data_IF_692422248512
#
_entry.id   IF_692422248512
#
_cell.length_a   1.000
_cell.length_b   1.000
_cell.length_c   1.000
_cell.angle_alpha   90.00
_cell.angle_beta   90.00
_cell.angle_gamma   90.00
#
_symmetry.space_group_name_H-M   'P 1'
#
loop_
_entity.id
_entity.type
_entity.pdbx_description
1 polymer ?
#
# COMPACT_ATOMS: atom_id res chain seq x y z
N UNK A 1 -19.27 -18.07 -4.77
CA UNK A 1 -17.77 -18.86 -5.07
C UNK A 1 -16.85 -18.79 -3.60
N UNK A 2 -16.80 -19.31 -2.93
CA UNK A 2 -15.59 -19.24 -1.57
C UNK A 2 -13.98 -18.26 -2.50
N UNK A 3 -14.08 -16.94 -2.12
CA UNK A 3 -13.33 -16.25 -2.48
C UNK A 3 -11.80 -16.34 -1.85
N UNK A 4 -10.70 -16.24 -2.35
CA UNK A 4 -9.67 -15.88 -2.27
C UNK A 4 -8.96 -14.95 -1.04
N UNK A 5 -9.33 -15.40 0.05
CA UNK A 5 -8.99 -14.96 1.62
C UNK A 5 -7.45 -14.16 1.91
N UNK A 6 -6.73 -14.98 1.35
CA UNK A 6 -5.19 -15.20 1.96
C UNK A 6 -4.88 -15.44 1.03
N UNK A 7 -3.05 -14.23 0.24
CA UNK A 7 -2.11 -14.95 -0.57
C UNK A 7 -0.95 -14.90 0.14
N UNK A 8 0.04 -15.98 -0.03
CA UNK A 8 1.33 -15.14 -0.05
C UNK A 8 2.22 -15.93 -1.21
N UNK A 9 2.53 -14.06 -1.64
CA UNK A 9 3.62 -14.41 -2.66
C UNK A 9 5.03 -15.00 -2.41
N UNK A 10 5.24 -15.73 -3.65
CA UNK A 10 6.73 -16.19 -3.84
C UNK A 10 8.01 -15.14 -3.00
N UNK A 11 8.85 -15.68 -2.28
CA UNK A 11 9.82 -14.99 -1.55
C UNK A 11 10.81 -14.38 -2.89
N UNK A 12 10.88 -14.87 -4.08
CA UNK A 12 11.39 -14.11 -4.73
C UNK A 12 10.84 -13.03 -5.92
N UNK A 13 9.59 -12.42 -5.86
CA UNK A 13 8.87 -11.72 -6.19
C UNK A 13 9.17 -10.27 -5.97
N UNK A 14 9.45 -9.70 -7.22
CA UNK A 14 10.10 -8.24 -6.85
C UNK A 14 9.16 -7.35 -7.29
N UNK A 15 8.35 -7.87 -7.62
CA UNK A 15 7.07 -6.84 -8.55
C UNK A 15 5.52 -7.51 -8.76
N UNK A 16 4.48 -6.62 -8.38
CA UNK A 16 3.58 -7.01 -8.53
C UNK A 16 2.94 -6.27 -9.63
N UNK A 17 2.24 -7.10 -10.79
CA UNK A 17 1.87 -6.15 -12.30
C UNK A 17 0.27 -5.09 -11.90
N UNK A 18 0.18 -4.24 -12.78
CA UNK A 18 -1.25 -3.45 -12.95
C UNK A 18 -2.08 -4.71 -12.75
N UNK A 19 -3.15 -4.41 -12.03
CA UNK A 19 -4.42 -4.88 -11.74
C UNK A 19 -4.49 -6.45 -11.23
N UNK A 20 -3.21 -6.85 -10.14
CA UNK A 20 -3.36 -8.34 -10.55
C UNK A 20 -3.75 -8.29 -9.58
N UNK A 21 -4.55 -8.15 -8.43
CA UNK A 21 -5.97 -7.90 -7.40
C UNK A 21 -6.91 -6.99 -7.37
N UNK A 22 -7.12 -6.87 -8.58
CA UNK A 22 -7.97 -5.85 -8.78
C UNK A 22 -9.53 -6.25 -8.01
N UNK A 23 -10.35 -5.86 -7.41
CA UNK A 23 -11.25 -5.97 -6.91
C UNK A 23 -11.94 -7.78 -6.14
N UNK A 24 -10.97 -7.87 -5.52
CA UNK A 24 -10.89 -9.82 -5.26
C UNK A 24 -10.96 -9.52 -4.06
N UNK A 25 -11.34 -10.30 -2.95
CA UNK A 25 -11.97 -10.49 -1.81
C UNK A 25 -10.94 -10.72 -0.52
N UNK A 26 -9.14 -10.29 -1.20
CA UNK A 26 -8.42 -10.77 -0.32
C UNK A 26 -8.69 -9.70 1.56
N UNK A 27 -8.30 -10.76 2.75
CA UNK A 27 -8.63 -10.21 3.58
C UNK A 27 -7.32 -10.06 4.15
N UNK A 28 -5.90 -11.24 3.42
CA UNK A 28 -4.31 -10.64 3.91
C UNK A 28 -3.48 -11.02 2.95
N UNK A 29 -2.41 -10.30 2.92
CA UNK A 29 -1.48 -10.32 1.98
C UNK A 29 -0.21 -10.23 2.47
N UNK A 30 0.47 -11.84 2.15
CA UNK A 30 2.03 -11.44 2.40
C UNK A 30 2.99 -11.64 1.33
N UNK A 31 3.41 -10.07 1.79
CA UNK A 31 4.05 -9.49 0.60
C UNK A 31 5.62 -10.31 0.49
N UNK A 32 6.52 -10.63 -0.37
CA UNK A 32 8.12 -10.81 -0.98
C UNK A 32 9.09 -9.62 -0.15
N UNK A 33 9.63 -10.13 0.99
CA UNK A 33 10.67 -9.50 1.30
C UNK A 33 11.65 -8.58 0.38
N UNK A 34 11.78 -9.35 -0.78
CA UNK A 34 12.29 -8.80 -2.36
C UNK A 34 11.27 -7.93 -2.87
N UNK A 35 10.42 -7.41 -2.79
CA UNK A 35 9.34 -6.59 -3.43
C UNK A 35 10.03 -5.37 -3.33
N UNK A 36 10.25 -5.10 -4.36
CA UNK A 36 10.16 -3.52 -5.10
C UNK A 36 9.31 -2.80 -5.83
N UNK A 37 8.36 -3.61 -6.38
CA UNK A 37 7.57 -2.82 -7.12
C UNK A 37 6.06 -3.23 -7.02
N UNK A 38 4.76 -1.90 -6.83
CA UNK A 38 3.40 -2.40 -6.55
C UNK A 38 3.13 -1.79 -7.97
N UNK A 39 2.61 -2.13 -9.04
CA UNK A 39 1.97 -1.51 -10.25
C UNK A 39 0.56 -0.79 -9.85
N UNK A 40 0.07 0.39 -10.48
CA UNK A 40 -0.85 1.05 -10.91
C UNK A 40 -2.15 -0.05 -10.76
N UNK A 41 -2.84 0.52 -9.86
CA UNK A 41 -4.56 -0.54 -9.51
C UNK A 41 -4.29 -1.55 -9.05
N UNK A 42 -2.94 -2.28 -8.31
CA UNK A 42 -2.87 -3.46 -8.27
C UNK A 42 -4.13 -4.29 -7.24
N UNK A 43 -4.17 -3.59 -6.38
CA UNK A 43 -5.42 -3.97 -5.51
C UNK A 43 -6.33 -3.02 -5.27
N UNK A 44 -7.21 -2.46 -6.17
CA UNK A 44 -8.06 -1.53 -6.56
C UNK A 44 -9.15 -2.09 -5.77
N UNK A 45 -10.37 -1.27 -4.94
CA UNK A 45 -11.47 -1.98 -5.05
C UNK A 45 -11.47 -3.17 -4.09
N UNK A 46 -10.05 -3.92 -3.18
CA UNK A 46 -10.02 -4.94 -2.35
C UNK A 46 -10.74 -4.42 -0.66
N UNK A 47 -11.76 -4.41 -1.20
CA UNK A 47 -12.84 -3.90 0.65
C UNK A 47 -12.86 -4.53 1.39
N UNK A 48 -12.18 -5.69 1.55
CA UNK A 48 -11.82 -7.20 2.64
C UNK A 48 -10.11 -6.63 3.21
N UNK A 49 -9.27 -5.89 2.67
CA UNK A 49 -7.90 -5.92 2.71
C UNK A 49 -7.86 -5.12 4.12
N UNK A 50 -7.45 -5.95 5.31
CA UNK A 50 -7.50 -5.08 6.48
C UNK A 50 -6.10 -4.37 6.75
N UNK A 51 -5.10 -5.53 6.32
CA UNK A 51 -3.49 -5.09 6.68
C UNK A 51 -2.31 -5.48 5.73
N UNK A 52 -1.26 -4.45 5.26
CA UNK A 52 -0.91 -4.70 4.53
C UNK A 52 1.12 -4.62 4.66
N UNK A 53 1.49 -5.85 5.06
CA UNK A 53 3.43 -5.63 5.31
C UNK A 53 3.93 -5.55 3.99
N UNK A 54 4.64 -4.35 4.06
CA UNK A 54 5.38 -3.90 2.47
C UNK A 54 6.86 -4.47 2.88
N UNK A 55 7.51 -4.83 1.93
CA UNK A 55 9.13 -5.10 2.08
C UNK A 55 9.62 -3.31 2.37
N UNK A 56 10.97 -3.94 3.47
CA UNK A 56 11.83 -2.62 3.12
C UNK A 56 12.65 -2.04 2.35
N UNK A 57 12.13 -2.89 1.03
CA UNK A 57 13.25 -2.49 -0.53
C UNK A 57 12.25 -2.08 -1.01
N UNK A 58 10.99 -1.60 -1.13
CA UNK A 58 10.11 -1.15 -1.85
C UNK A 58 10.58 0.06 -2.24
N UNK A 59 10.53 0.29 -3.57
CA UNK A 59 10.76 1.75 -4.47
C UNK A 59 9.64 1.87 -4.94
N UNK A 60 8.67 1.26 -5.45
CA UNK A 60 7.63 2.01 -6.27
C UNK A 60 6.31 1.45 -5.56
N UNK A 61 4.93 2.19 -5.06
CA UNK A 61 3.64 2.14 -5.29
C UNK A 61 2.71 3.15 -6.28
N UNK A 62 2.52 1.99 -7.22
CA UNK A 62 2.10 2.74 -8.37
C UNK A 62 0.38 3.77 -8.30
N UNK A 63 0.16 4.23 -9.32
CA UNK A 63 -1.21 4.75 -9.95
C UNK A 63 -2.69 4.12 -8.61
N UNK A 64 -3.20 4.84 -7.95
CA UNK A 64 -4.16 3.95 -6.92
C UNK A 64 -3.95 2.34 -6.78
N UNK A 65 -2.92 1.89 -6.47
CA UNK A 65 -2.17 0.60 -5.92
C UNK A 65 -3.09 0.28 -5.29
N UNK A 66 -3.77 1.28 -3.79
CA UNK A 66 -4.97 0.89 -2.85
C UNK A 66 -5.86 1.58 -2.89
N UNK A 67 -6.09 1.90 -4.06
CA UNK A 67 -7.60 2.81 -3.89
C UNK A 67 -8.56 1.82 -3.19
N UNK A 68 -9.49 2.72 -3.42
CA UNK A 68 -10.87 1.87 -2.41
C UNK A 68 -10.64 0.66 -1.02
N UNK A 69 -9.61 0.18 -0.74
CA UNK A 69 -9.50 -0.28 0.28
C UNK A 69 -10.13 -0.09 1.49
N UNK A 70 -11.10 -0.20 1.76
CA UNK A 70 -11.74 0.92 2.94
C UNK A 70 -11.76 0.25 4.03
N UNK A 71 -11.27 -0.89 4.38
CA UNK A 71 -11.61 -2.17 5.68
C UNK A 71 -9.62 -1.68 5.67
N UNK A 72 -8.70 -0.86 5.37
CA UNK A 72 -7.51 -1.30 5.23
C UNK A 72 -6.86 -0.28 6.67
N UNK A 73 -6.68 -0.70 7.64
CA UNK A 73 -6.63 -0.29 8.82
C UNK A 73 -4.70 0.37 9.16
N UNK A 74 -4.09 -0.48 8.22
CA UNK A 74 -2.38 -0.78 8.90
C UNK A 74 -1.79 -1.01 7.54
N UNK A 75 -0.53 0.15 7.71
CA UNK A 75 0.22 -0.56 6.09
C UNK A 75 1.39 -0.18 7.54
N UNK A 76 2.06 -1.40 7.34
CA UNK A 76 3.54 -1.41 8.07
C UNK A 76 4.84 -2.21 7.06
N UNK A 77 5.53 -1.87 7.88
CA UNK A 77 7.33 -2.61 6.90
C UNK A 77 7.58 -3.93 7.67
N UNK A 78 8.56 -4.83 6.54
CA UNK A 78 9.26 -5.41 7.19
C UNK A 78 10.67 -5.05 7.61
N UNK A 79 10.62 -4.75 8.70
CA UNK A 79 11.82 -4.14 9.45
C UNK A 79 12.17 -2.71 9.19
N UNK A 80 13.32 -2.21 9.32
CA UNK A 80 13.98 -0.94 8.98
C UNK A 80 13.90 -0.44 7.70
N UNK A 81 12.80 0.52 7.30
CA UNK A 81 12.69 0.69 6.02
C UNK A 81 14.55 1.30 5.61
N UNK A 82 14.61 0.68 4.35
CA UNK A 82 16.29 1.12 3.97
C UNK A 82 15.85 1.95 3.05
N UNK A 83 14.82 2.34 2.25
CA UNK A 83 14.42 3.32 1.03
C UNK A 83 14.32 4.87 1.52
N UNK A 84 15.03 6.07 1.40
CA UNK A 84 14.58 7.53 1.91
C UNK A 84 13.58 7.61 0.38
N UNK A 85 13.94 6.50 -1.05
CA UNK A 85 13.32 6.96 -2.01
C UNK A 85 12.19 5.96 -2.51
N UNK A 86 11.57 5.97 -1.76
CA UNK A 86 10.16 5.08 -1.81
C UNK A 86 8.97 6.02 -2.95
N UNK A 87 9.15 5.85 -4.20
CA UNK A 87 8.32 6.88 -4.93
C UNK A 87 6.31 6.15 -4.58
N UNK A 88 5.68 6.88 -3.95
CA UNK A 88 3.76 6.62 -4.10
C UNK A 88 2.90 8.00 -4.85
N UNK A 89 2.31 7.34 -5.79
CA UNK A 89 1.93 7.63 -6.85
C UNK A 89 0.29 8.10 -6.08
N UNK A 90 -0.13 9.45 -7.07
CA UNK A 90 -1.41 9.85 -7.00
C UNK A 90 -2.18 8.95 -6.76
N UNK A 91 -3.05 8.90 -5.53
CA UNK A 91 -4.59 7.87 -5.34
C UNK A 91 -3.80 7.33 -4.76
N UNK A 92 -2.65 6.34 -4.30
CA UNK A 92 -2.23 5.41 -3.93
C UNK A 92 -3.24 4.44 -2.55
N UNK A 93 -3.44 5.25 -2.01
CA UNK A 93 -4.35 5.04 -1.19
C UNK A 93 -5.52 5.98 -1.01
N UNK A 94 -6.39 6.15 -2.03
CA UNK A 94 -7.66 7.00 -1.92
C UNK A 94 -8.47 5.85 -1.40
N UNK A 95 -9.70 6.78 -0.69
CA UNK A 95 -10.43 6.27 0.18
C UNK A 95 -10.10 4.95 1.00
N UNK A 96 -9.01 4.97 1.68
CA UNK A 96 -8.77 3.99 2.53
C UNK A 96 -9.19 4.67 3.87
N UNK A 97 -10.55 4.61 4.26
CA UNK A 97 -11.20 5.60 5.21
C UNK A 97 -10.67 4.68 6.75
N UNK A 98 -10.45 3.44 7.17
CA UNK A 98 -10.01 3.00 7.95
C UNK A 98 -8.19 3.28 8.57
N UNK A 99 -7.86 3.67 7.50
CA UNK A 99 -6.45 3.48 7.71
C UNK A 99 -5.93 5.37 8.50
N UNK A 100 -5.55 4.20 9.79
CA UNK A 100 -4.89 5.59 11.04
C UNK A 100 -4.01 5.99 11.53
N UNK A 101 -2.85 5.38 10.66
CA UNK A 101 -1.72 5.35 10.74
C UNK A 101 -1.02 4.83 9.34
N UNK A 102 0.13 5.18 9.15
CA UNK A 102 0.99 5.42 7.76
C UNK A 102 1.89 5.80 8.03
N UNK A 103 3.32 5.63 8.44
CA UNK A 103 4.42 5.91 8.51
C UNK A 103 5.07 6.01 7.17
N UNK A 104 5.12 7.14 6.48
CA UNK A 104 5.56 7.53 5.21
C UNK A 104 7.38 7.57 5.39
N UNK A 105 8.09 7.15 4.55
CA UNK A 105 9.79 7.41 4.81
C UNK A 105 9.47 8.89 4.40
N UNK A 106 10.51 9.87 4.82
CA UNK A 106 10.89 10.96 4.44
C UNK A 106 11.26 11.04 2.84
N UNK A 107 10.24 11.16 2.12
CA UNK A 107 10.62 12.40 0.85
C UNK A 107 8.91 12.29 -0.12
N UNK A 108 8.35 13.45 0.11
CA UNK A 108 7.41 13.61 -0.58
C UNK A 108 8.03 14.15 -1.65
N UNK A 109 8.25 14.13 -3.33
CA UNK A 109 8.13 14.16 -4.35
C UNK A 109 6.77 15.00 -4.71
N UNK A 110 6.11 15.45 -4.01
CA UNK A 110 4.91 16.50 -4.60
C UNK A 110 3.79 15.34 -4.50
N UNK A 111 3.16 15.17 -3.39
CA UNK A 111 1.66 14.63 -3.53
C UNK A 111 1.09 15.70 -3.62
N UNK A 112 0.19 16.01 -4.86
CA UNK A 112 -0.83 17.10 -5.40
C UNK A 112 -1.67 16.83 -3.68
N UNK A 113 -2.09 18.09 -3.14
CA UNK A 113 -2.94 18.11 -1.92
C UNK A 113 -4.54 17.40 -1.59
N UNK A 114 -4.98 16.72 -2.67
CA UNK A 114 -6.32 16.13 -2.15
C UNK A 114 -6.43 14.98 -1.86
N UNK A 115 -4.92 13.84 -2.15
CA UNK A 115 -5.24 12.75 -1.20
C UNK A 115 -5.49 12.58 0.09
N UNK A 116 -4.67 13.64 0.93
CA UNK A 116 -4.73 13.54 2.04
C UNK A 116 -6.06 14.08 3.02
N UNK A 117 -7.13 14.47 1.81
CA UNK A 117 -8.27 15.19 2.57
C UNK A 117 -9.32 14.29 2.66
N UNK A 118 -9.42 13.09 2.81
CA UNK A 118 -10.28 11.61 3.06
C UNK A 118 -9.29 10.92 4.41
N UNK A 119 -7.97 10.84 4.45
CA UNK A 119 -7.68 10.13 5.61
C UNK A 119 -7.78 10.74 6.69
N UNK A 120 -8.65 10.13 7.89
CA UNK A 120 -8.75 10.96 8.83
C UNK A 120 -7.93 10.97 10.17
N UNK A 121 -7.00 11.76 10.26
CA UNK A 121 -5.86 11.72 11.05
C UNK A 121 -4.48 10.75 10.70
N UNK A 122 -4.20 10.86 9.78
CA UNK A 122 -2.23 10.77 9.30
C UNK A 122 -1.72 11.80 10.31
N UNK A 123 -1.32 11.61 11.36
CA UNK A 123 0.00 12.64 11.59
C UNK A 123 1.39 12.41 11.23
N UNK A 124 1.18 13.39 10.61
CA UNK A 124 2.71 13.88 9.85
C UNK A 124 3.58 14.03 11.10
N UNK A 125 4.21 12.64 11.05
CA UNK A 125 5.53 12.91 12.03
C UNK A 125 6.53 13.27 11.26
N UNK A 126 6.87 14.69 11.24
CA UNK A 126 8.05 15.40 10.79
C UNK A 126 8.97 15.37 11.58
N UNK A 127 10.01 14.27 11.72
CA UNK A 127 10.80 14.66 12.41
C UNK A 127 11.36 16.36 12.36
N UNK A 128 11.16 16.79 13.20
CA UNK A 128 12.02 17.59 13.73
C UNK A 128 13.49 18.02 13.61
#
# INVERSE_FOLDING_TARGET
MPGLKKVTLPASLKKIGSQAFLGTHLEEVVFSAELQEIDDEAFTGVAELTSVTLSNNIQRIGYRAFSDCEQLSKVAYVGEMKTADCMVEIGAFQNCTSLTSFTFPQSFSEVPRMDFCRLQKVERNNPS
#
